data_IF_750097971185
#
_entry.id   IF_750097971185
#
_cell.length_a   1.000
_cell.length_b   1.000
_cell.length_c   1.000
_cell.angle_alpha   90.00
_cell.angle_beta   90.00
_cell.angle_gamma   90.00
#
_symmetry.space_group_name_H-M   'P 1'
#
loop_
_entity.id
_entity.type
_entity.pdbx_description
1 polymer ?
#
# COMPACT_ATOMS: atom_id res chain seq x y z
N UNK A 1 11.01 1.30 -16.47
CA UNK A 1 10.57 1.29 -15.28
C UNK A 1 10.00 2.09 -14.78
N UNK A 2 9.00 1.67 -13.62
CA UNK A 2 7.62 2.37 -13.03
C UNK A 2 7.92 3.34 -11.85
N UNK A 3 7.91 4.66 -12.08
CA UNK A 3 8.49 5.82 -11.27
C UNK A 3 7.67 5.69 -9.85
N UNK A 4 8.62 5.96 -8.78
CA UNK A 4 7.90 6.14 -7.65
C UNK A 4 8.55 7.06 -6.17
N UNK A 5 8.04 6.97 -5.21
CA UNK A 5 8.26 7.47 -4.09
C UNK A 5 8.37 6.77 -2.79
N UNK A 6 9.46 7.60 -2.43
CA UNK A 6 9.77 7.08 -0.93
C UNK A 6 9.18 8.18 0.39
N UNK A 7 8.35 7.80 1.10
CA UNK A 7 8.01 8.43 2.43
C UNK A 7 8.38 8.07 3.60
N UNK A 8 9.36 9.00 3.74
CA UNK A 8 9.55 8.51 5.69
C UNK A 8 9.02 9.53 6.75
N UNK A 9 8.14 9.04 7.11
CA UNK A 9 7.10 9.71 7.93
C UNK A 9 6.96 8.79 9.58
N UNK A 10 6.66 9.43 10.61
CA UNK A 10 6.88 8.50 11.84
C UNK A 10 5.44 7.74 11.93
N UNK A 11 4.29 8.34 10.92
CA UNK A 11 3.01 7.86 11.64
C UNK A 11 2.34 8.12 10.40
N UNK A 12 2.34 7.18 9.13
CA UNK A 12 1.30 6.68 8.35
C UNK A 12 0.99 5.56 8.01
N UNK A 13 -0.11 5.31 8.46
CA UNK A 13 -0.91 4.44 8.43
C UNK A 13 -1.07 4.14 7.14
N UNK A 14 -1.02 2.93 6.65
CA UNK A 14 -1.32 2.24 5.27
C UNK A 14 -2.85 2.26 4.68
N UNK A 15 -4.02 2.52 5.82
CA UNK A 15 -5.03 2.97 5.07
C UNK A 15 -4.73 4.74 5.05
N UNK A 16 -4.08 5.46 5.47
CA UNK A 16 -4.09 6.80 4.66
C UNK A 16 -3.41 6.72 3.56
N UNK A 17 -2.91 5.88 3.44
CA UNK A 17 -1.93 5.77 2.21
C UNK A 17 -2.80 5.61 1.25
N UNK A 18 -3.47 4.49 1.22
CA UNK A 18 -4.62 4.44 0.30
C UNK A 18 -5.78 4.85 -0.35
N UNK A 19 -6.00 5.81 1.31
CA UNK A 19 -7.53 6.82 0.65
C UNK A 19 -6.77 7.91 -0.01
N UNK A 20 -5.09 8.00 -0.05
CA UNK A 20 -4.83 9.12 -0.84
C UNK A 20 -4.47 9.04 -2.40
N UNK A 21 -4.63 7.29 -2.73
CA UNK A 21 -4.66 6.97 -4.01
C UNK A 21 -5.94 7.20 -4.54
N UNK A 22 -7.06 7.42 -3.97
CA UNK A 22 -8.32 8.01 -4.55
C UNK A 22 -9.04 6.76 -5.06
N UNK A 23 -10.67 7.49 -5.63
CA UNK A 23 -10.91 6.02 -5.78
C UNK A 23 -10.95 4.84 -6.79
N UNK A 24 -9.93 5.10 -7.76
CA UNK A 24 -9.06 3.76 -8.23
C UNK A 24 -8.77 3.16 -7.06
N UNK A 25 -7.97 3.18 -5.73
CA UNK A 25 -8.23 2.33 -4.98
C UNK A 25 -9.03 1.44 -4.47
N UNK A 26 -10.48 1.73 -4.20
CA UNK A 26 -11.38 1.40 -3.76
C UNK A 26 -12.32 0.06 -4.87
N UNK A 27 -11.69 0.67 -6.11
CA UNK A 27 -11.92 -0.35 -7.27
C UNK A 27 -11.06 -1.41 -7.64
N UNK A 28 -9.83 -1.17 -7.29
CA UNK A 28 -9.03 -2.05 -7.33
C UNK A 28 -8.90 -3.46 -6.65
N UNK A 29 -8.26 -4.32 -7.13
CA UNK A 29 -8.06 -5.80 -6.12
C UNK A 29 -6.34 -5.69 -5.83
N UNK A 30 -6.48 -6.29 -4.93
CA UNK A 30 -5.32 -6.19 -4.17
C UNK A 30 -4.60 -7.20 -3.67
N UNK A 31 -3.33 -7.47 -4.02
CA UNK A 31 -2.33 -8.62 -3.69
C UNK A 31 -1.57 -8.58 -2.61
N UNK A 32 -1.48 -9.50 -1.52
CA UNK A 32 -0.53 -9.02 -0.55
C UNK A 32 0.52 -9.75 -0.89
N UNK A 33 1.53 -9.38 -1.56
CA UNK A 33 2.83 -10.07 -1.90
C UNK A 33 3.51 -9.46 -0.81
N UNK A 34 4.37 -10.91 -0.75
CA UNK A 34 5.62 -10.82 0.36
C UNK A 34 4.96 -10.78 2.13
N UNK A 35 5.48 -11.58 2.95
CA UNK A 35 4.94 -11.74 4.42
C UNK A 35 4.60 -10.14 4.93
N UNK A 36 3.30 -9.95 5.06
CA UNK A 36 2.59 -8.83 5.77
C UNK A 36 2.79 -9.07 6.75
N UNK A 37 3.79 -7.93 7.60
CA UNK A 37 4.12 -7.97 9.06
C UNK A 37 3.61 -6.63 9.53
N UNK A 38 2.46 -6.73 10.36
CA UNK A 38 1.41 -6.54 10.96
C UNK A 38 1.48 -6.54 12.54
N UNK A 39 1.10 -5.47 13.15
CA UNK A 39 0.71 -4.87 14.35
C UNK A 39 -0.07 -3.85 14.90
N UNK A 40 -1.16 -3.98 16.21
CA UNK A 40 -1.80 -3.36 16.70
C UNK A 40 -3.26 -3.87 16.82
N UNK A 41 -3.70 -5.13 16.07
CA UNK A 41 -4.83 -5.21 16.81
C UNK A 41 -4.99 -6.71 16.34
N UNK A 42 -6.29 -6.81 16.24
CA UNK A 42 -6.80 -8.99 15.82
C UNK A 42 -6.85 -8.85 14.34
N UNK A 43 -6.91 -7.83 13.46
CA UNK A 43 -6.14 -8.24 11.98
C UNK A 43 -4.93 -8.27 11.92
N UNK A 44 -4.41 -7.86 12.26
CA UNK A 44 -2.89 -8.52 11.79
C UNK A 44 -2.81 -9.99 11.85
N UNK A 45 -3.45 -10.84 12.59
CA UNK A 45 -3.12 -12.47 12.29
C UNK A 45 -3.52 -12.60 10.61
N UNK A 46 -4.90 -12.12 10.18
CA UNK A 46 -5.38 -12.27 8.79
C UNK A 46 -5.09 -11.66 8.11
N UNK A 47 -3.72 -10.43 8.14
CA UNK A 47 -3.27 -10.02 6.82
C UNK A 47 -1.95 -10.84 6.87
N UNK A 48 -1.31 -11.86 7.74
CA UNK A 48 -0.25 -12.42 7.63
C UNK A 48 -0.85 -13.74 6.85
N UNK A 49 -1.92 -14.30 7.29
CA UNK A 49 -2.50 -15.23 6.47
C UNK A 49 -3.04 -14.82 5.17
N UNK A 50 -3.34 -14.00 5.07
CA UNK A 50 -3.46 -13.63 3.49
C UNK A 50 -2.26 -13.57 2.64
N UNK A 51 -1.28 -12.75 3.30
CA UNK A 51 0.01 -12.11 2.43
C UNK A 51 0.69 -14.25 2.61
N UNK A 52 0.68 -14.83 3.23
CA UNK A 52 1.20 -16.63 3.42
C UNK A 52 0.79 -16.88 1.93
N UNK A 53 -0.71 -16.93 1.21
CA UNK A 53 -0.68 -17.44 0.15
C UNK A 53 -0.91 -16.35 -0.79
N UNK A 54 -0.33 -15.35 -0.86
CA UNK A 54 -0.41 -14.08 -2.18
C UNK A 54 -1.48 -13.73 -2.88
N UNK A 55 -2.66 -13.72 -1.50
CA UNK A 55 -4.18 -13.56 -1.38
C UNK A 55 -4.34 -12.62 -2.14
N UNK A 56 -5.17 -12.26 -3.49
CA UNK A 56 -5.71 -11.44 -4.09
C UNK A 56 -7.24 -10.89 -3.58
N UNK A 57 -7.58 -9.81 -2.58
CA UNK A 57 -8.31 -9.59 -1.78
C UNK A 57 -9.47 -8.23 -2.64
N UNK A 58 -10.88 -7.79 -3.05
CA UNK A 58 -11.22 -6.53 -2.90
C UNK A 58 -10.84 -5.52 -2.23
N UNK A 59 -10.97 -4.49 -2.74
CA UNK A 59 -10.65 -3.29 -1.15
C UNK A 59 -11.41 -3.25 -0.31
N UNK A 60 -13.00 -3.69 -0.35
CA UNK A 60 -14.29 -3.76 0.80
C UNK A 60 -13.62 -4.93 1.98
N UNK A 61 -13.00 -5.71 1.12
CA UNK A 61 -12.37 -7.07 2.20
C UNK A 61 -11.10 -6.30 2.61
N UNK A 62 -10.15 -5.77 2.17
CA UNK A 62 -8.89 -5.12 2.77
C UNK A 62 -9.11 -4.14 3.52
N UNK A 63 -9.51 -2.74 3.34
CA UNK A 63 -9.60 -1.99 4.06
C UNK A 63 -10.35 -2.27 5.50
N UNK A 64 -11.04 -2.83 5.76
CA UNK A 64 -11.38 -3.16 7.41
C UNK A 64 -9.89 -3.90 8.25
N UNK A 65 -9.05 -4.56 7.17
CA UNK A 65 -8.24 -4.94 8.29
C UNK A 65 -7.04 -4.27 8.27
N UNK A 66 -6.98 -3.36 7.69
CA UNK A 66 -6.29 -1.72 7.65
C UNK A 66 -6.44 -0.81 8.71
N UNK A 67 -7.82 -1.02 9.02
CA UNK A 67 -8.35 0.11 10.10
C UNK A 67 -7.43 -0.20 11.38
N UNK A 68 -6.83 0.53 11.48
CA UNK A 68 -6.13 0.28 13.26
C UNK A 68 -5.06 -0.55 13.02
N UNK A 69 -4.12 -0.87 12.14
CA UNK A 69 -3.45 -1.90 11.67
C UNK A 69 -2.21 -1.03 11.50
N UNK A 70 -1.29 -1.10 12.03
CA UNK A 70 0.40 -0.57 11.56
C UNK A 70 0.83 -2.14 10.97
N UNK A 71 1.00 -1.69 9.54
CA UNK A 71 2.08 -2.37 9.10
C UNK A 71 3.63 -2.26 9.22
N UNK A 72 4.21 -3.08 9.54
CA UNK A 72 5.70 -3.08 9.87
C UNK A 72 6.83 -3.54 9.11
N UNK A 73 5.98 -4.31 7.80
CA UNK A 73 7.12 -4.56 6.78
C UNK A 73 5.83 -5.55 5.92
N UNK A 74 6.23 -5.91 4.64
CA UNK A 74 5.84 -6.45 3.74
C UNK A 74 4.63 -5.71 2.60
N UNK A 75 4.69 -6.09 1.17
CA UNK A 75 3.78 -5.50 0.28
C UNK A 75 2.41 -5.75 -0.23
N UNK A 76 1.93 -4.54 -0.16
CA UNK A 76 0.44 -4.53 -1.17
C UNK A 76 0.75 -4.13 -2.88
N UNK A 77 -0.14 -4.60 -3.58
CA UNK A 77 -0.25 -4.44 -4.77
C UNK A 77 -1.43 -4.03 -5.62
N UNK A 78 -1.80 -3.05 -5.88
CA UNK A 78 -3.39 -3.09 -6.58
C UNK A 78 -2.96 -2.85 -8.13
N UNK A 79 -4.17 -3.70 -8.53
CA UNK A 79 -4.63 -3.76 -10.24
C UNK A 79 -5.85 -3.13 -10.30
N UNK A 80 -6.11 -2.89 -11.42
CA UNK A 80 -7.18 -1.80 -12.04
C UNK A 80 -8.01 -3.04 -12.87
N UNK A 81 -7.34 -4.26 -13.24
CA UNK A 81 -8.16 -5.72 -13.98
C UNK A 81 -7.38 -5.61 -15.90
N UNK A 82 -6.45 -4.87 -15.70
CA UNK A 82 -5.77 -4.45 -16.53
C UNK A 82 -4.17 -5.71 -17.18
N UNK A 83 -4.34 -6.58 -15.67
CA UNK A 83 -3.38 -7.47 -15.73
C UNK A 83 -1.48 -6.85 -15.50
N UNK A 84 -1.88 -5.96 -15.48
CA UNK A 84 -0.59 -4.93 -14.88
C UNK A 84 -0.81 -4.33 -13.65
N UNK A 85 -0.08 -4.34 -12.62
CA UNK A 85 0.39 -3.20 -11.04
C UNK A 85 -0.02 -1.64 -11.75
N UNK A 86 -1.18 -1.70 -11.60
CA UNK A 86 -1.67 0.18 -11.43
C UNK A 86 -0.72 0.65 -10.19
N UNK A 87 -0.85 0.00 -8.75
CA UNK A 87 -0.06 0.86 -7.63
C UNK A 87 0.77 -0.21 -6.82
N UNK A 88 2.07 -0.06 -6.49
CA UNK A 88 2.73 -0.97 -5.41
C UNK A 88 2.90 0.16 -4.75
N UNK A 89 2.63 -0.40 -2.74
CA UNK A 89 3.11 0.49 -1.88
C UNK A 89 3.64 -0.54 -1.07
N UNK A 90 4.64 -0.49 -0.24
CA UNK A 90 6.00 -1.65 0.22
C UNK A 90 6.01 -0.90 1.51
N UNK A 91 6.04 -1.32 3.05
CA UNK A 91 6.21 -0.92 4.12
C UNK A 91 7.77 -1.57 4.41
N UNK A 92 8.68 -0.64 4.50
CA UNK A 92 9.76 -1.44 4.79
C UNK A 92 10.54 -1.56 6.17
N UNK A 93 9.91 -0.83 7.54
CA UNK A 93 9.83 -0.45 8.68
C UNK A 93 8.71 -0.22 9.57
N UNK A 94 7.76 -0.07 8.67
CA UNK A 94 6.33 0.62 9.42
C UNK A 94 6.52 2.16 9.72
N UNK A 95 7.52 2.64 9.76
CA UNK A 95 7.65 4.68 9.56
C UNK A 95 8.54 5.05 8.40
N UNK A 96 8.24 3.99 6.98
CA UNK A 96 9.01 3.79 5.80
C UNK A 96 8.35 3.56 4.73
N UNK A 97 7.47 4.49 3.81
CA UNK A 97 6.89 3.80 2.72
C UNK A 97 7.13 3.78 1.56
N UNK A 98 7.48 2.53 0.12
CA UNK A 98 7.68 2.95 -1.55
C UNK A 98 6.54 2.59 -1.53
N UNK A 99 5.97 3.93 -3.10
CA UNK A 99 5.32 3.60 -3.35
C UNK A 99 5.08 3.39 -4.80
N UNK A 100 4.91 3.02 -5.61
CA UNK A 100 5.19 2.48 -6.92
C UNK A 100 3.90 3.05 -8.20
N UNK A 101 3.93 3.66 -8.85
CA UNK A 101 2.79 3.55 -9.63
C UNK A 101 3.00 3.55 -11.60
N UNK A 102 2.46 3.15 -12.33
CA UNK A 102 2.59 3.51 -13.43
C UNK A 102 1.52 4.82 -13.70
N UNK A 103 0.46 5.05 -13.10
CA UNK A 103 -0.08 6.26 -12.44
C UNK A 103 0.47 7.94 -12.47
N UNK A 104 0.73 8.58 -13.21
CA UNK A 104 1.63 10.06 -12.78
C UNK A 104 0.26 11.07 -11.04
N UNK A 105 -0.54 10.96 -11.89
CA UNK A 105 -1.44 11.55 -11.41
C UNK A 105 -1.11 11.05 -10.03
N UNK A 106 -1.46 9.82 -9.67
CA UNK A 106 -1.16 9.50 -8.07
C UNK A 106 0.02 9.58 -7.91
N UNK A 107 1.25 9.16 -8.16
CA UNK A 107 2.46 10.02 -7.21
C UNK A 107 2.47 11.57 -7.32
N UNK A 108 1.81 12.31 -8.46
CA UNK A 108 1.17 13.80 -7.73
C UNK A 108 0.08 13.84 -6.55
N UNK A 109 -0.86 12.94 -6.45
CA UNK A 109 -1.87 12.83 -5.17
C UNK A 109 -0.63 13.09 -3.80
N UNK A 110 0.29 12.05 -4.08
CA UNK A 110 0.99 11.52 -2.41
C UNK A 110 2.00 12.48 -2.59
N UNK A 111 2.44 12.87 -3.37
CA UNK A 111 2.79 14.41 -2.99
C UNK A 111 2.49 15.50 -2.27
N UNK A 112 1.22 15.66 -2.84
CA UNK A 112 0.76 16.95 -2.35
C UNK A 112 -0.17 16.43 -0.98
N UNK A 113 -0.13 15.25 -0.87
CA UNK A 113 -0.50 14.65 0.96
C UNK A 113 0.84 14.32 1.76
N UNK A 114 1.67 14.07 1.10
CA UNK A 114 3.15 13.46 1.82
C UNK A 114 3.91 14.95 1.34
N UNK A 115 4.38 15.98 1.64
CA UNK A 115 5.17 16.86 1.92
C UNK A 115 7.05 16.54 1.69
N UNK A 116 7.25 15.26 2.63
CA UNK A 116 8.58 15.20 2.63
C UNK A 116 8.75 13.80 1.94
N UNK A 117 8.08 13.32 0.82
CA UNK A 117 8.17 12.20 -0.05
C UNK A 117 9.28 12.43 -1.00
N UNK A 118 9.90 11.70 -1.40
CA UNK A 118 11.24 12.30 -2.29
C UNK A 118 11.45 10.87 -3.13
N UNK A 119 11.87 11.10 -4.34
CA UNK A 119 11.94 10.57 -6.13
C UNK A 119 12.63 9.26 -5.78
N UNK A 120 11.90 7.81 -5.62
CA UNK A 120 13.32 6.42 -5.34
C UNK A 120 14.20 6.29 -6.74
N UNK A 121 15.27 5.70 -6.51
CA UNK A 121 16.17 6.14 -7.25
C UNK A 121 15.87 4.90 -8.78
N UNK A 122 16.40 5.02 -9.93
CA UNK A 122 15.85 4.10 -10.71
C UNK A 122 16.90 3.01 -11.03
#
# INVERSE_FOLDING_TARGET
MTPGLTISAREVDAIDLLDALGDDARRATWTLDRWVEATGCEHAKRLHELSEREATVPADELWPLLDGTQLIGGRIVGDLGDGAPWVMIESIRGDAWDVRSSDREVLARIVARYPGATPLPD
#
